data_IF_418844784295
#
_entry.id   IF_418844784295
#
_cell.length_a   1.000
_cell.length_b   1.000
_cell.length_c   1.000
_cell.angle_alpha   90.00
_cell.angle_beta   90.00
_cell.angle_gamma   90.00
#
_symmetry.space_group_name_H-M   'P 1'
#
loop_
_entity.id
_entity.type
_entity.pdbx_description
1 polymer ?
#
# COMPACT_ATOMS: atom_id res chain seq x y z
N UNK A 1 -17.66 2.19 15.27
CA UNK A 1 -17.62 3.74 14.64
C UNK A 1 -18.36 3.41 13.64
N UNK A 2 -19.53 4.00 12.71
CA UNK A 2 -19.97 3.95 11.14
C UNK A 2 -18.62 4.38 10.77
N UNK A 3 -18.98 4.09 9.06
CA UNK A 3 -18.27 4.83 8.13
C UNK A 3 -17.99 6.17 8.16
N UNK A 4 -18.60 6.73 8.06
CA UNK A 4 -19.28 7.93 8.36
C UNK A 4 -18.63 9.12 9.58
N UNK A 5 -18.49 8.32 10.43
CA UNK A 5 -17.98 8.84 11.98
C UNK A 5 -16.45 8.53 11.48
N UNK A 6 -16.13 7.30 11.20
CA UNK A 6 -14.65 7.40 11.06
C UNK A 6 -14.17 8.46 9.97
N UNK A 7 -14.78 9.03 8.86
CA UNK A 7 -14.33 9.72 7.96
C UNK A 7 -14.22 10.99 8.60
N UNK A 8 -15.57 11.80 9.55
CA UNK A 8 -15.25 12.57 9.72
C UNK A 8 -14.23 12.89 10.99
N UNK A 9 -13.66 11.99 11.73
CA UNK A 9 -12.57 11.93 12.85
C UNK A 9 -11.56 12.05 11.98
N UNK A 10 -11.71 11.25 11.16
CA UNK A 10 -10.01 11.47 9.75
C UNK A 10 -10.04 13.07 9.82
N UNK A 11 -10.41 12.88 8.85
CA UNK A 11 -10.63 15.14 8.69
C UNK A 11 -10.23 16.05 9.62
N UNK A 12 -10.77 15.85 11.14
CA UNK A 12 -10.21 16.26 12.02
C UNK A 12 -8.79 16.51 12.59
N UNK A 13 -8.73 14.65 12.66
CA UNK A 13 -7.14 14.29 13.16
C UNK A 13 -6.20 15.36 11.91
N UNK A 14 -6.80 14.88 10.82
CA UNK A 14 -5.52 15.21 9.71
C UNK A 14 -5.39 16.86 9.84
N UNK A 15 -6.67 18.08 9.92
CA UNK A 15 -6.87 19.14 9.00
C UNK A 15 -5.69 19.79 10.92
N UNK A 16 -6.01 19.04 11.83
CA UNK A 16 -5.59 20.01 13.35
C UNK A 16 -4.11 19.21 13.39
N UNK A 17 -3.71 18.03 12.98
CA UNK A 17 -2.36 17.51 12.93
C UNK A 17 -1.66 18.32 12.26
N UNK A 18 -1.96 18.69 10.26
CA UNK A 18 -1.20 19.25 10.06
C UNK A 18 -0.97 20.72 10.25
N UNK A 19 -1.81 21.40 10.62
CA UNK A 19 -2.11 22.76 10.92
C UNK A 19 -0.87 22.95 12.70
N UNK A 20 0.05 21.71 13.24
CA UNK A 20 0.01 21.64 13.99
C UNK A 20 1.89 21.58 13.41
N UNK A 21 1.82 20.78 12.43
CA UNK A 21 3.26 20.16 12.16
C UNK A 21 3.71 21.43 11.21
N UNK A 22 2.95 22.39 10.76
CA UNK A 22 3.11 23.80 9.90
C UNK A 22 3.58 24.73 11.04
N UNK A 23 2.81 24.81 12.32
CA UNK A 23 3.17 25.47 13.19
C UNK A 23 4.89 25.33 13.64
N UNK A 24 5.07 23.98 14.43
CA UNK A 24 5.87 23.36 14.34
C UNK A 24 7.33 23.81 13.46
N UNK A 25 7.30 23.69 11.94
CA UNK A 25 8.42 23.82 11.05
C UNK A 25 8.79 25.35 10.64
N UNK A 26 7.55 26.21 11.62
CA UNK A 26 7.76 27.73 11.30
C UNK A 26 8.18 27.91 12.38
N UNK A 27 8.18 27.62 13.41
CA UNK A 27 8.64 27.99 15.13
C UNK A 27 10.24 28.32 14.84
N UNK A 28 10.90 29.20 15.59
CA UNK A 28 12.48 29.33 15.96
C UNK A 28 12.34 30.59 17.43
N UNK A 29 12.65 29.53 18.17
CA UNK A 29 13.40 27.63 18.34
C UNK A 29 12.36 27.26 18.53
N UNK A 30 12.58 26.06 17.76
CA UNK A 30 11.67 24.42 17.77
C UNK A 30 10.97 24.96 19.51
N UNK A 31 9.60 24.83 19.08
CA UNK A 31 8.89 24.58 19.85
C UNK A 31 8.56 22.99 20.21
N UNK A 32 9.01 21.82 21.01
CA UNK A 32 8.74 20.65 21.41
C UNK A 32 7.29 20.20 21.74
N UNK A 33 6.36 21.38 22.22
CA UNK A 33 5.02 21.17 22.37
C UNK A 33 4.50 20.34 21.18
N UNK A 34 4.37 21.61 20.30
CA UNK A 34 4.00 21.23 18.81
C UNK A 34 3.90 20.32 18.46
N UNK A 35 5.47 19.65 18.23
CA UNK A 35 5.71 18.16 18.21
C UNK A 35 4.98 17.32 18.37
N UNK A 36 5.17 17.26 20.01
CA UNK A 36 4.55 16.28 20.97
C UNK A 36 2.96 16.14 20.80
N UNK A 37 2.41 17.78 20.71
CA UNK A 37 0.99 17.39 20.04
C UNK A 37 0.38 16.49 18.71
N UNK A 38 1.77 16.80 17.62
CA UNK A 38 1.18 16.52 16.27
C UNK A 38 1.21 15.27 16.30
N UNK A 39 2.02 14.58 16.91
CA UNK A 39 2.82 12.71 17.07
C UNK A 39 1.47 12.17 18.31
N UNK A 40 0.50 12.99 19.50
CA UNK A 40 -0.53 12.85 19.83
C UNK A 40 -1.40 12.29 18.52
N UNK A 41 -1.52 12.89 17.83
CA UNK A 41 -2.93 12.87 16.87
C UNK A 41 -2.42 12.10 15.67
N UNK A 42 -1.10 11.85 15.79
CA UNK A 42 -1.08 10.88 14.48
C UNK A 42 -1.39 9.61 15.38
N UNK A 43 -0.65 9.39 16.24
CA UNK A 43 -0.86 8.19 17.21
C UNK A 43 -2.25 7.75 17.08
N UNK A 44 -3.53 8.89 17.55
CA UNK A 44 -5.00 8.86 16.97
C UNK A 44 -5.50 8.40 16.25
N UNK A 45 -4.98 8.60 14.90
CA UNK A 45 -5.17 8.48 13.51
C UNK A 45 -4.75 7.27 13.52
N UNK A 46 -3.65 6.50 13.52
CA UNK A 46 -2.88 5.22 13.37
C UNK A 46 -3.51 4.56 13.83
N UNK A 47 -4.45 4.26 15.25
CA UNK A 47 -5.27 3.60 16.10
C UNK A 47 -6.60 3.59 15.24
N UNK A 48 -7.06 4.89 14.40
CA UNK A 48 -8.46 4.79 14.23
C UNK A 48 -8.73 4.14 12.94
N UNK A 49 -7.57 3.92 12.00
CA UNK A 49 -7.47 3.08 10.73
C UNK A 49 -8.23 1.94 10.98
N UNK A 50 -9.34 1.77 9.62
CA UNK A 50 -9.89 0.47 10.00
C UNK A 50 -9.67 -0.87 9.47
N UNK A 51 -9.62 -1.49 9.66
CA UNK A 51 -8.70 -2.99 9.32
C UNK A 51 -9.99 -3.64 8.26
N UNK A 52 -9.22 -3.56 7.40
CA UNK A 52 -9.80 -4.70 6.00
C UNK A 52 -9.35 -5.38 5.88
N UNK A 53 -10.09 -6.59 5.31
CA UNK A 53 -9.31 -7.77 4.43
C UNK A 53 -8.56 -6.96 2.78
N UNK A 54 -7.34 -7.60 2.40
CA UNK A 54 -6.72 -7.05 1.53
C UNK A 54 -6.34 -8.48 0.50
N UNK A 55 -6.65 -9.60 1.16
CA UNK A 55 -6.33 -10.86 0.52
C UNK A 55 -6.68 -12.01 1.42
N UNK A 56 -6.77 -13.53 0.67
CA UNK A 56 -6.63 -14.89 1.33
C UNK A 56 -5.10 -15.07 1.11
N UNK A 57 -4.40 -16.17 1.75
CA UNK A 57 -3.20 -16.92 2.18
C UNK A 57 -3.84 -17.41 1.20
N UNK A 58 -3.11 -17.89 -0.12
CA UNK A 58 -2.70 -18.58 -0.92
C UNK A 58 -2.51 -20.82 0.25
N UNK A 59 -1.08 -20.29 0.96
CA UNK A 59 -0.65 -21.40 2.09
C UNK A 59 -1.44 -21.82 2.68
N UNK A 60 -2.39 -20.82 3.76
CA UNK A 60 -2.88 -21.37 4.75
C UNK A 60 -4.50 -20.81 4.64
N UNK A 61 -5.53 -20.59 3.16
CA UNK A 61 -6.29 -20.16 3.47
C UNK A 61 -7.42 -19.22 4.27
N UNK A 62 -6.06 -18.28 5.05
CA UNK A 62 -6.34 -17.68 5.97
C UNK A 62 -6.44 -16.36 5.75
N UNK A 63 -7.74 -15.63 5.88
CA UNK A 63 -7.80 -13.97 5.26
C UNK A 63 -6.41 -13.12 5.54
N UNK A 64 -6.24 -12.39 4.84
CA UNK A 64 -5.36 -10.99 5.56
C UNK A 64 -6.46 -9.67 5.61
N UNK A 65 -6.13 -9.57 7.01
CA UNK A 65 -6.04 -8.07 6.87
C UNK A 65 -5.05 -6.84 7.20
N UNK A 66 -5.69 -5.85 7.15
CA UNK A 66 -4.48 -4.96 7.34
C UNK A 66 -5.48 -3.35 7.61
N UNK A 67 -4.48 -2.80 8.38
CA UNK A 67 -5.13 -1.15 8.89
C UNK A 67 -4.94 -0.37 8.14
N UNK A 68 -5.64 0.22 7.36
CA UNK A 68 -5.50 0.88 5.99
C UNK A 68 -6.21 2.58 5.69
N UNK A 69 -5.98 3.20 5.46
CA UNK A 69 -6.76 4.30 5.09
C UNK A 69 -7.03 4.12 3.54
N UNK A 70 -8.88 4.12 3.90
CA UNK A 70 -9.27 4.03 2.05
C UNK A 70 -10.15 4.69 2.37
N UNK A 71 -10.13 6.16 2.91
CA UNK A 71 -10.69 7.20 2.84
C UNK A 71 -10.24 8.16 1.78
N UNK A 72 -9.43 8.38 1.45
CA UNK A 72 -8.52 9.14 -0.02
C UNK A 72 -7.45 8.80 0.37
N UNK A 73 -6.10 9.32 -0.63
CA UNK A 73 -4.66 9.68 -0.65
C UNK A 73 -4.15 10.83 -0.10
N UNK A 74 -4.75 11.36 0.73
CA UNK A 74 -4.52 12.54 1.37
C UNK A 74 -4.53 12.58 2.91
N UNK A 75 -4.33 11.26 3.57
CA UNK A 75 -4.62 10.53 4.62
C UNK A 75 -2.68 10.69 4.91
N UNK A 76 -2.04 10.72 5.94
CA UNK A 76 -0.64 10.27 6.85
C UNK A 76 -0.04 8.93 6.82
N UNK A 77 -1.44 8.00 6.56
CA UNK A 77 -0.91 6.22 5.91
C UNK A 77 -0.37 6.49 4.40
N UNK A 78 -0.79 7.44 3.65
CA UNK A 78 -0.16 7.71 2.35
C UNK A 78 1.11 8.75 2.17
N UNK A 79 1.62 8.98 3.06
CA UNK A 79 2.73 10.15 3.12
C UNK A 79 3.87 8.92 3.27
N UNK A 80 4.59 9.24 1.49
CA UNK A 80 5.67 8.58 1.25
C UNK A 80 6.84 8.49 2.20
N UNK A 81 7.17 9.73 2.71
CA UNK A 81 8.20 9.85 3.26
C UNK A 81 8.03 9.41 5.06
N UNK A 82 6.78 9.63 5.31
CA UNK A 82 6.59 9.70 6.60
C UNK A 82 5.20 9.55 6.84
N UNK A 83 5.15 7.58 6.13
CA UNK A 83 3.47 7.21 6.39
C UNK A 83 3.60 6.76 8.66
N UNK A 84 2.02 7.07 8.72
CA UNK A 84 1.97 6.59 9.64
C UNK A 84 0.51 5.58 9.60
N UNK A 85 1.19 4.16 10.16
CA UNK A 85 0.32 2.95 9.84
C UNK A 85 0.82 2.39 10.98
N UNK A 86 0.38 1.05 11.22
CA UNK A 86 0.75 0.02 12.48
C UNK A 86 1.53 -0.97 11.96
N UNK A 87 2.39 -1.68 12.67
CA UNK A 87 3.26 -2.41 11.83
C UNK A 87 2.59 -3.77 11.10
N UNK A 88 3.18 -4.06 10.02
CA UNK A 88 2.50 -5.60 9.49
C UNK A 88 2.28 -6.34 10.34
N UNK A 89 1.35 -7.07 10.87
CA UNK A 89 1.51 -8.54 11.26
C UNK A 89 2.05 -9.47 10.49
N UNK A 90 2.78 -10.26 10.58
CA UNK A 90 3.62 -11.46 9.72
C UNK A 90 2.63 -12.96 10.22
N UNK A 91 1.72 -13.10 9.49
CA UNK A 91 0.88 -14.35 9.56
C UNK A 91 0.92 -15.35 7.93
N UNK A 92 0.91 -16.37 7.91
CA UNK A 92 0.78 -17.24 7.15
C UNK A 92 1.61 -17.13 5.83
N UNK A 93 3.41 -17.16 5.81
CA UNK A 93 3.83 -16.99 5.08
C UNK A 93 3.88 -15.42 3.67
N UNK A 94 3.09 -14.61 4.46
CA UNK A 94 2.99 -13.18 4.37
C UNK A 94 4.27 -12.67 4.02
N UNK A 95 4.83 -11.71 2.70
CA UNK A 95 6.04 -11.46 2.00
C UNK A 95 6.00 -9.75 2.14
N UNK A 96 5.25 -9.19 1.42
CA UNK A 96 4.64 -7.91 1.25
C UNK A 96 4.01 -7.38 0.61
N UNK A 97 3.26 -6.42 1.01
CA UNK A 97 2.04 -6.11 -0.27
C UNK A 97 2.80 -4.71 -0.64
N UNK A 98 2.18 -4.89 -2.24
CA UNK A 98 3.01 -3.47 -3.53
C UNK A 98 1.40 -2.96 -3.93
N UNK A 99 0.98 -1.98 -4.51
CA UNK A 99 -0.10 -2.09 -5.20
C UNK A 99 0.18 -0.84 -5.96
N UNK A 100 -0.94 -0.78 -6.78
CA UNK A 100 -1.56 0.19 -7.98
C UNK A 100 -2.90 1.07 -8.00
N UNK A 101 -3.07 2.03 -8.63
CA UNK A 101 -4.21 2.80 -8.39
C UNK A 101 -4.80 3.63 -9.68
N UNK A 102 -5.68 3.44 -10.06
CA UNK A 102 -6.65 3.99 -10.81
C UNK A 102 -7.03 5.19 -10.39
N UNK A 103 -6.74 6.03 -10.76
CA UNK A 103 -6.57 7.63 -10.17
C UNK A 103 -7.99 8.04 -10.86
N UNK A 104 -8.73 8.89 -10.19
CA UNK A 104 -10.00 9.71 -10.56
C UNK A 104 -9.87 11.08 -10.43
N UNK A 105 -9.84 12.02 -11.21
CA UNK A 105 -9.43 13.21 -10.65
C UNK A 105 -11.11 14.02 -10.59
N UNK A 106 -10.81 15.21 -9.69
CA UNK A 106 -9.29 15.79 -9.20
C UNK A 106 -9.22 15.01 -7.96
N UNK A 107 -8.14 14.70 -7.58
CA UNK A 107 -7.51 13.80 -6.33
C UNK A 107 -7.41 15.19 -5.37
N UNK A 108 -7.37 14.17 -4.18
CA UNK A 108 -7.56 15.46 -2.92
C UNK A 108 -5.94 15.70 -2.69
N UNK A 109 -5.74 17.14 -2.83
CA UNK A 109 -4.38 17.53 -1.88
C UNK A 109 -4.06 17.75 -0.67
N UNK A 110 -3.00 16.79 -0.13
CA UNK A 110 -2.10 16.43 0.68
C UNK A 110 -1.02 17.29 0.59
N UNK A 111 -0.34 17.85 1.90
CA UNK A 111 1.18 18.63 2.17
C UNK A 111 2.00 17.48 2.18
N UNK A 112 2.41 16.60 1.54
CA UNK A 112 3.07 15.68 1.74
C UNK A 112 2.69 14.87 -0.32
N UNK A 113 3.97 14.26 -1.00
CA UNK A 113 4.22 13.02 -2.07
C UNK A 113 3.22 11.73 -1.69
N UNK A 114 2.75 11.79 -2.23
CA UNK A 114 1.92 10.14 -2.09
C UNK A 114 1.91 9.53 -3.58
N UNK A 115 2.55 8.14 -3.22
CA UNK A 115 3.32 7.00 -4.40
C UNK A 115 2.16 6.00 -4.70
N UNK A 116 0.72 6.13 -5.08
CA UNK A 116 -0.27 4.90 -5.25
C UNK A 116 -0.27 4.07 -6.22
N UNK A 117 1.13 4.38 -6.68
CA UNK A 117 1.77 2.46 -7.97
C UNK A 117 0.96 3.25 -9.56
N UNK A 118 0.82 2.48 -10.09
CA UNK A 118 0.48 2.82 -11.74
C UNK A 118 -0.62 2.19 -12.13
N UNK A 119 -1.08 2.95 -12.82
CA UNK A 119 -2.42 2.70 -13.21
C UNK A 119 -3.21 1.66 -13.49
N UNK A 120 -2.76 0.67 -13.35
CA UNK A 120 -2.53 -0.67 -13.85
C UNK A 120 -1.82 -1.46 -13.05
N UNK A 121 -2.83 -2.57 -12.04
CA UNK A 121 -2.23 -3.79 -11.60
C UNK A 121 -0.59 -4.63 -12.59
N UNK A 122 0.33 -4.78 -11.32
CA UNK A 122 1.30 -5.54 -11.63
C UNK A 122 1.92 -6.25 -10.87
N UNK A 123 3.10 -7.82 -11.34
CA UNK A 123 3.69 -8.46 -10.45
C UNK A 123 4.97 -7.60 -10.60
N UNK A 124 5.75 -8.25 -9.21
CA UNK A 124 7.38 -8.13 -9.49
C UNK A 124 7.96 -9.63 -9.62
N UNK A 125 8.41 -9.73 -11.08
CA UNK A 125 8.70 -11.08 -11.11
C UNK A 125 9.59 -11.51 -10.66
N UNK A 126 10.57 -10.94 -9.70
CA UNK A 126 11.73 -11.43 -8.51
C UNK A 126 11.03 -12.01 -7.65
N UNK A 127 10.15 -11.45 -7.18
CA UNK A 127 9.20 -12.17 -5.79
C UNK A 127 8.60 -13.05 -6.56
N UNK A 128 8.10 -13.46 -7.68
CA UNK A 128 7.22 -14.93 -8.02
C UNK A 128 7.99 -16.26 -9.03
N UNK A 129 9.67 -15.39 -9.00
CA UNK A 129 10.34 -16.67 -9.60
C UNK A 129 11.06 -17.48 -8.36
N UNK A 130 10.74 -17.16 -7.65
CA UNK A 130 11.48 -17.96 -6.20
C UNK A 130 9.92 -19.01 -5.78
N UNK A 131 10.98 -20.41 -5.14
CA UNK A 131 10.31 -21.78 -5.10
C UNK A 131 9.42 -21.65 -3.86
N UNK A 132 7.72 -21.41 -4.30
CA UNK A 132 7.03 -21.33 -3.63
C UNK A 132 6.30 -20.28 -3.50
N UNK A 133 6.83 -19.63 -3.88
CA UNK A 133 6.27 -17.92 -3.65
C UNK A 133 4.65 -17.91 -4.83
N UNK A 134 3.62 -16.91 -4.35
CA UNK A 134 2.48 -16.63 -4.74
C UNK A 134 2.22 -15.03 -4.65
N UNK A 135 1.90 -15.33 -5.54
CA UNK A 135 0.85 -13.32 -5.14
C UNK A 135 -0.54 -13.94 -5.90
N UNK A 136 -1.21 -12.85 -4.80
CA UNK A 136 -2.59 -12.63 -5.07
C UNK A 136 -3.52 -11.11 -5.36
N UNK A 137 -3.95 -10.91 -6.28
CA UNK A 137 -4.66 -9.64 -7.13
C UNK A 137 -5.87 -9.96 -6.45
N UNK A 138 -6.53 -8.28 -5.61
CA UNK A 138 -7.41 -7.76 -5.16
C UNK A 138 -7.53 -6.59 -5.67
N UNK A 139 -8.78 -6.41 -5.79
CA UNK A 139 -9.24 -5.19 -5.80
C UNK A 139 -9.63 -4.35 -4.69
N UNK A 140 -9.39 -3.25 -4.62
CA UNK A 140 -9.66 -2.23 -3.03
C UNK A 140 -10.19 -1.17 -4.11
N UNK A 141 -11.54 0.13 -3.02
CA UNK A 141 -11.51 1.11 -3.32
C UNK A 141 -10.77 1.91 -2.29
N UNK A 142 -10.04 2.99 -2.89
CA UNK A 142 -9.60 4.05 -1.96
C UNK A 142 -10.18 5.72 -1.93
N UNK A 143 -11.05 5.88 -1.28
CA UNK A 143 -12.51 6.89 -1.64
C UNK A 143 -13.06 6.76 -2.62
N UNK A 144 -13.06 6.96 -3.99
CA UNK A 144 -13.24 7.04 -5.54
C UNK A 144 -12.63 6.20 -6.25
N UNK A 145 -11.01 5.87 -5.86
CA UNK A 145 -10.21 5.61 -6.55
C UNK A 145 -10.13 3.87 -6.82
N UNK A 146 -10.14 3.65 -8.00
CA UNK A 146 -9.66 2.05 -8.42
C UNK A 146 -8.60 1.72 -7.93
N UNK A 147 -8.23 0.08 -6.73
CA UNK A 147 -7.05 0.38 -6.30
C UNK A 147 -6.66 -1.30 -6.64
N UNK A 148 -5.37 -1.58 -7.11
CA UNK A 148 -4.86 -3.69 -6.33
C UNK A 148 -4.07 -3.67 -5.67
N UNK A 149 -4.44 -4.21 -4.80
CA UNK A 149 -3.40 -4.65 -3.94
C UNK A 149 -2.90 -5.91 -4.19
N UNK A 150 -1.53 -6.04 -4.64
CA UNK A 150 -1.26 -7.33 -4.54
C UNK A 150 0.00 -7.73 -3.48
N UNK A 151 -0.54 -8.95 -3.25
CA UNK A 151 -0.15 -9.10 -1.99
C UNK A 151 0.95 -10.90 -2.17
N UNK A 152 1.71 -10.77 -1.85
CA UNK A 152 2.81 -11.63 -1.62
C UNK A 152 3.11 -12.64 -0.62
N UNK A 153 3.07 -14.18 -0.68
CA UNK A 153 3.30 -15.25 -0.18
C UNK A 153 4.12 -15.99 -0.17
N UNK A 154 5.61 -16.77 0.41
CA UNK A 154 5.84 -17.80 0.07
C UNK A 154 6.59 -17.93 1.58
N UNK A 155 7.88 -18.93 1.17
CA UNK A 155 8.86 -19.54 2.35
C UNK A 155 8.94 -18.57 2.44
N UNK A 156 9.86 -18.06 3.87
CA UNK A 156 10.95 -17.78 4.30
C UNK A 156 10.98 -15.91 4.18
N UNK A 157 12.32 -15.11 4.26
CA UNK A 157 11.79 -13.89 3.92
C UNK A 157 12.57 -13.91 2.86
N UNK A 158 12.00 -12.44 1.81
CA UNK A 158 12.52 -12.25 0.73
C UNK A 158 13.57 -11.26 0.61
N UNK A 159 14.48 -11.94 -0.35
CA UNK A 159 16.22 -11.24 -0.36
C UNK A 159 16.01 -10.98 -1.99
N UNK A 160 16.19 -10.01 -2.95
CA UNK A 160 15.81 -8.47 -2.44
C UNK A 160 14.51 -8.10 -1.87
N UNK A 161 13.83 -7.60 -0.84
CA UNK A 161 12.51 -7.09 -0.42
C UNK A 161 12.47 -6.06 -1.23
N UNK A 162 10.98 -5.60 -1.42
CA UNK A 162 10.12 -4.73 -2.11
C UNK A 162 9.29 -3.93 -1.11
N UNK A 163 9.45 -2.55 -1.90
CA UNK A 163 8.73 -1.64 -0.52
C UNK A 163 7.34 -1.89 -0.28
N UNK A 164 6.47 -1.64 0.69
CA UNK A 164 5.61 -1.89 0.94
C UNK A 164 4.18 -0.55 0.10
N UNK A 165 3.17 -1.00 -0.46
CA UNK A 165 2.34 0.07 -0.89
C UNK A 165 2.66 1.78 -0.41
N UNK A 166 2.62 2.36 -0.89
CA UNK A 166 2.58 3.61 -0.49
C UNK A 166 3.78 4.26 -0.28
N UNK A 167 4.94 3.81 0.02
CA UNK A 167 5.95 4.12 0.98
C UNK A 167 7.52 3.65 -0.02
N UNK A 168 8.71 3.90 0.84
CA UNK A 168 9.96 4.40 0.07
C UNK A 168 10.60 3.37 0.89
N UNK A 169 10.19 2.26 1.96
CA UNK A 169 11.07 1.22 2.62
C UNK A 169 9.80 -0.07 3.00
N UNK A 170 10.66 -1.38 3.31
CA UNK A 170 9.71 -2.27 3.56
C UNK A 170 9.90 -2.27 5.16
N UNK A 171 8.58 -2.27 6.07
CA UNK A 171 8.92 -2.13 7.45
C UNK A 171 8.63 -3.52 8.37
N UNK A 172 10.14 -4.14 7.39
CA UNK A 172 9.94 -5.73 8.39
C UNK A 172 10.55 -5.83 9.47
N UNK A 173 10.11 -5.60 10.27
CA UNK A 173 10.68 -6.20 11.69
C UNK A 173 11.33 -7.89 11.74
N UNK A 174 12.35 -8.21 12.58
CA UNK A 174 12.91 -9.52 13.58
C UNK A 174 10.90 -10.28 14.21
N UNK A 175 11.50 -10.92 14.66
CA UNK A 175 10.23 -11.57 15.52
C UNK A 175 10.53 -11.02 17.10
N UNK A 176 11.77 -10.44 17.05
CA UNK A 176 11.94 -9.54 18.61
C UNK A 176 11.44 -7.74 17.74
N UNK A 177 10.48 -7.74 17.13
CA UNK A 177 10.28 -6.43 16.76
C UNK A 177 11.50 -4.85 16.50
N UNK A 178 12.68 -5.74 16.37
CA UNK A 178 13.78 -4.85 15.79
C UNK A 178 13.74 -4.83 14.22
N UNK A 179 13.76 -3.21 13.70
CA UNK A 179 14.24 -2.97 12.80
C UNK A 179 14.81 -2.88 12.72
N UNK A 180 15.66 -3.95 11.59
CA UNK A 180 17.56 -3.99 10.62
C UNK A 180 17.16 -3.06 9.27
N UNK A 181 17.45 -2.06 9.73
CA UNK A 181 18.55 -1.07 9.11
C UNK A 181 19.36 -1.57 7.66
N UNK A 182 19.81 -2.33 7.39
CA UNK A 182 20.96 -3.19 7.03
C UNK A 182 19.95 -3.45 5.33
N UNK A 183 18.81 -4.39 5.68
CA UNK A 183 18.14 -3.90 4.42
C UNK A 183 17.38 -3.15 3.32
N UNK A 184 17.09 -2.10 4.77
CA UNK A 184 16.56 -1.39 3.66
C UNK A 184 16.87 -0.62 2.84
N UNK A 185 17.84 -0.77 1.74
CA UNK A 185 18.30 -0.18 0.48
C UNK A 185 18.29 -1.80 -0.38
N UNK A 186 17.17 -1.93 -0.52
CA UNK A 186 17.12 -3.07 -1.19
C UNK A 186 15.80 -2.74 -2.75
N UNK A 187 15.92 -2.60 -3.81
CA UNK A 187 15.64 -2.64 -5.20
C UNK A 187 14.48 -2.21 -4.82
N UNK A 188 14.15 -0.83 -5.51
CA UNK A 188 12.81 -0.17 -6.07
C UNK A 188 12.03 -1.14 -6.68
N UNK A 189 10.91 -1.11 -7.21
CA UNK A 189 10.26 -1.68 -8.17
C UNK A 189 10.70 -1.70 -9.74
N UNK A 190 11.64 -1.73 -9.29
CA UNK A 190 12.53 -1.46 -11.07
C UNK A 190 12.18 -2.75 -12.30
N UNK A 191 11.16 -3.84 -11.99
CA UNK A 191 11.17 -5.20 -12.19
C UNK A 191 9.61 -5.39 -12.19
N UNK A 192 8.77 -4.75 -12.90
CA UNK A 192 7.37 -4.42 -12.40
C UNK A 192 6.85 -5.23 -13.94
N UNK A 193 6.18 -6.11 -13.81
CA UNK A 193 5.68 -6.52 -14.61
C UNK A 193 4.10 -7.01 -15.38
N UNK A 194 3.68 -5.97 -16.12
CA UNK A 194 1.87 -5.80 -16.43
C UNK A 194 1.70 -6.75 -17.67
N UNK A 195 2.52 -7.55 -17.48
CA UNK A 195 1.79 -8.99 -18.29
C UNK A 195 1.65 -10.26 -17.38
N UNK A 196 0.21 -10.37 -16.73
CA UNK A 196 -0.08 -11.21 -15.79
C UNK A 196 -0.66 -12.26 -16.56
N UNK A 197 -0.64 -12.60 -17.57
CA UNK A 197 -1.26 -13.68 -18.21
C UNK A 197 -0.24 -14.81 -18.00
N UNK A 198 0.96 -15.31 -18.21
CA UNK A 198 1.76 -15.80 -17.85
C UNK A 198 1.84 -16.63 -16.68
N UNK A 199 1.84 -15.38 -15.49
CA UNK A 199 1.60 -15.82 -14.24
C UNK A 199 0.55 -16.30 -13.73
N UNK A 200 -0.66 -16.12 -14.38
CA UNK A 200 -1.83 -16.35 -13.79
C UNK A 200 -2.03 -17.78 -14.53
N UNK A 201 -1.55 -18.24 -15.58
CA UNK A 201 -1.22 -19.25 -16.24
C UNK A 201 -0.38 -20.44 -15.57
N UNK A 202 0.65 -19.88 -14.74
CA UNK A 202 1.80 -21.07 -14.26
C UNK A 202 0.86 -21.37 -12.68
N UNK A 203 -0.20 -20.88 -12.43
CA UNK A 203 -0.73 -20.83 -10.72
C UNK A 203 -0.21 -20.34 -9.97
N UNK A 204 0.93 -19.35 -10.04
CA UNK A 204 1.48 -18.17 -9.24
C UNK A 204 0.94 -17.04 -8.77
N UNK A 205 0.42 -16.62 -9.63
CA UNK A 205 -0.78 -15.00 -9.92
C UNK A 205 -1.91 -16.14 -9.49
N UNK A 206 -2.53 -15.30 -8.35
CA UNK A 206 -4.29 -15.73 -8.09
C UNK A 206 -4.80 -14.85 -7.79
N UNK A 207 -6.28 -14.70 -7.92
CA UNK A 207 -6.96 -13.53 -7.98
C UNK A 207 -8.41 -13.47 -7.37
N UNK A 208 -8.69 -12.44 -6.84
CA UNK A 208 -10.09 -12.43 -5.59
C UNK A 208 -11.28 -11.22 -6.73
N UNK A 209 -12.14 -11.66 -7.25
CA UNK A 209 -13.09 -11.31 -7.91
C UNK A 209 -13.38 -9.72 -7.65
N UNK A 210 -13.61 -8.92 -7.76
CA UNK A 210 -13.83 -7.63 -7.88
C UNK A 210 -15.33 -7.59 -6.78
N UNK A 211 -15.17 -7.01 -5.54
CA UNK A 211 -16.48 -7.31 -4.76
C UNK A 211 -16.78 -8.68 -4.29
N UNK A 212 -16.19 -9.49 -4.14
CA UNK A 212 -16.01 -10.75 -3.58
C UNK A 212 -15.72 -10.68 -1.87
N UNK A 213 -17.06 -10.73 -1.14
CA UNK A 213 -16.86 -10.18 0.26
C UNK A 213 -15.82 -11.74 0.76
N UNK A 214 -15.89 -12.68 0.42
CA UNK A 214 -15.65 -13.86 1.00
C UNK A 214 -13.90 -13.68 0.59
N UNK A 215 -13.12 -13.01 -0.12
CA UNK A 215 -12.47 -13.36 -1.04
C UNK A 215 -11.56 -14.93 -1.40
N UNK A 216 -12.70 -15.41 -2.38
CA UNK A 216 -12.32 -16.80 -2.42
C UNK A 216 -11.23 -16.27 -3.60
N UNK A 217 -10.28 -17.11 -3.68
CA UNK A 217 -9.09 -17.26 -4.38
C UNK A 217 -9.66 -17.84 -5.95
N UNK A 218 -9.34 -17.32 -7.19
CA UNK A 218 -9.49 -18.15 -8.24
C UNK A 218 -7.97 -18.22 -9.19
N UNK A 219 -7.58 -18.97 -9.98
CA UNK A 219 -6.73 -19.42 -10.38
C UNK A 219 -6.55 -19.59 -11.81
N UNK A 220 -5.64 -19.50 -12.63
CA UNK A 220 -5.49 -18.68 -14.16
C UNK A 220 -6.05 -17.81 -14.69
N UNK A 221 -6.00 -17.88 -15.83
CA UNK A 221 -6.44 -15.93 -16.66
C UNK A 221 -7.75 -15.86 -16.87
N UNK A 222 -9.09 -17.06 -17.29
CA UNK A 222 -10.28 -17.20 -17.59
C UNK A 222 -11.48 -16.23 -16.42
N UNK A 223 -11.96 -15.35 -16.94
CA UNK A 223 -12.56 -14.70 -16.41
C UNK A 223 -11.61 -13.77 -15.35
N UNK A 224 -10.22 -13.39 -15.54
CA UNK A 224 -9.75 -12.70 -14.81
C UNK A 224 -10.10 -11.48 -15.22
N UNK A 225 -10.21 -10.35 -14.27
CA UNK A 225 -11.07 -8.90 -14.65
C UNK A 225 -9.50 -8.09 -14.79
N UNK A 226 -8.40 -8.60 -14.12
CA UNK A 226 -7.29 -7.90 -14.19
C UNK A 226 -6.31 -7.87 -15.54
N UNK A 227 -6.79 -8.73 -16.32
CA UNK A 227 -6.18 -8.38 -17.74
C UNK A 227 -6.61 -7.39 -18.55
N UNK A 228 -5.91 -7.02 -19.46
CA UNK A 228 -6.42 -6.19 -20.80
C UNK A 228 -6.94 -4.85 -20.34
N UNK A 229 -6.20 -4.29 -19.12
CA UNK A 229 -7.33 -3.46 -18.52
C UNK A 229 -5.70 -2.13 -19.13
N UNK A 230 -6.72 -0.88 -19.89
CA UNK A 230 -6.30 -0.10 -20.60
C UNK A 230 -5.45 1.11 -19.28
N UNK A 231 -4.82 1.31 -19.59
CA UNK A 231 -3.91 2.64 -18.55
C UNK A 231 -2.70 2.94 -18.82
N UNK A 232 -1.76 3.68 -18.16
CA UNK A 232 -0.30 4.03 -17.98
C UNK A 232 0.38 3.06 -17.28
N UNK A 233 1.28 2.43 -17.65
CA UNK A 233 2.45 1.45 -16.93
C UNK A 233 3.11 2.50 -15.96
N UNK A 234 3.23 3.70 -15.85
CA UNK A 234 4.44 4.70 -15.37
C UNK A 234 4.04 4.66 -13.99
N UNK A 235 4.71 4.91 -13.42
CA UNK A 235 4.46 4.92 -11.65
C UNK A 235 3.84 6.34 -12.07
N UNK A 236 3.03 6.39 -10.51
CA UNK A 236 2.22 8.03 -10.50
C UNK A 236 2.86 8.33 -9.06
N UNK A 237 2.94 10.26 -8.62
CA UNK A 237 3.15 11.20 -7.99
C UNK A 237 1.87 11.90 -7.96
N UNK A 238 1.17 11.49 -6.62
CA UNK A 238 0.26 12.70 -5.91
C UNK A 238 1.00 13.63 -5.22
N UNK A 239 1.02 15.28 -5.84
CA UNK A 239 1.60 16.08 -5.55
C UNK A 239 0.69 17.54 -5.69
N UNK A 240 0.20 17.71 -4.39
CA UNK A 240 -0.69 18.88 -4.15
C UNK A 240 -1.94 18.59 -5.08
N UNK A 241 -2.54 17.51 -4.99
CA UNK A 241 -3.47 17.50 -5.60
C UNK A 241 -3.32 16.92 -7.75
N UNK A 242 -2.28 17.82 -8.04
CA UNK A 242 -1.78 17.21 -9.13
C UNK A 242 -1.17 15.44 -9.58
N UNK A 243 -1.90 14.63 -10.33
CA UNK A 243 -0.59 13.88 -11.09
C UNK A 243 0.47 13.69 -12.20
N UNK A 244 1.81 13.20 -11.50
CA UNK A 244 2.85 13.12 -11.88
C UNK A 244 3.45 12.07 -12.08
N UNK A 245 3.99 11.81 -13.72
CA UNK A 245 3.93 10.29 -13.94
C UNK A 245 5.51 10.11 -13.95
N UNK A 246 5.94 8.93 -13.60
CA UNK A 246 7.99 8.63 -14.11
C UNK A 246 7.50 7.50 -14.06
N UNK A 247 8.76 7.03 -14.80
CA UNK A 247 9.46 5.75 -15.71
C UNK A 247 10.27 4.70 -14.43
N UNK A 248 9.58 3.83 -14.20
CA UNK A 248 10.29 2.32 -13.59
C UNK A 248 11.60 2.35 -14.10
N UNK A 249 12.47 3.41 -13.72
CA UNK A 249 14.04 3.61 -14.58
C UNK A 249 14.61 1.72 -14.40
N UNK A 250 14.59 0.99 -15.62
CA UNK A 250 15.26 -0.11 -15.83
C UNK A 250 17.04 -0.08 -15.63
N UNK A 251 17.42 -0.84 -14.99
CA UNK A 251 18.23 -0.91 -15.01
C UNK A 251 19.51 -1.81 -16.16
#
# INVERSE_FOLDING_TARGET
>A
MSGDDHRAARRELLAEGNRLQQAYRASKPADSSLAAAADTLRTRYRDSLPVITVSRSPLSDRLVERAMDVVDFDGWFWDYDNAVRPLPQRGDGWLAMSGAARLTEPVTAAPFDCHPGPDLPYVVPGMLRRPGTYAVISQLDVGRHTCWAINYFGPGRPYPLIHEWGIDRNDLHDSGGYWRADDAYIAFNRDVDFELRPWLETGQLLWVAPGDSEFTLRSGAADCPYLELDGDRRGQIIRNGDIHTYEFRGS
#
